data_IF_836747935509
#
_entry.id   IF_836747935509
#
_cell.length_a   1.000
_cell.length_b   1.000
_cell.length_c   1.000
_cell.angle_alpha   90.00
_cell.angle_beta   90.00
_cell.angle_gamma   90.00
#
_symmetry.space_group_name_H-M   'P 1'
#
loop_
_entity.id
_entity.type
_entity.pdbx_description
1 polymer ?
#
# COMPACT_ATOMS: atom_id res chain seq x y z
N UNK A 1 -23.24 -18.43 11.15
CA UNK A 1 -22.18 -17.99 11.26
C UNK A 1 -21.41 -17.75 9.51
N UNK A 2 -20.82 -16.47 9.38
CA UNK A 2 -20.58 -15.80 8.07
C UNK A 2 -19.48 -16.36 7.29
N UNK A 3 -18.64 -17.33 6.67
CA UNK A 3 -17.67 -17.94 5.83
C UNK A 3 -16.69 -16.64 5.28
N UNK A 4 -15.88 -16.30 5.61
CA UNK A 4 -15.05 -15.54 4.99
C UNK A 4 -14.69 -15.88 3.63
N UNK A 5 -15.20 -15.16 2.79
CA UNK A 5 -15.31 -15.24 1.25
C UNK A 5 -13.73 -15.57 0.78
N UNK A 6 -13.09 -17.00 0.98
CA UNK A 6 -11.75 -17.17 0.06
C UNK A 6 -12.01 -17.05 -1.52
N UNK A 7 -10.86 -16.10 -1.51
CA UNK A 7 -10.45 -15.63 -2.93
C UNK A 7 -9.71 -17.09 -3.33
N UNK A 8 -10.80 -18.13 -3.76
CA UNK A 8 -10.50 -18.98 -5.18
C UNK A 8 -10.84 -18.95 -6.50
N UNK A 9 -9.53 -18.82 -7.12
CA UNK A 9 -9.80 -18.39 -8.50
C UNK A 9 -9.43 -20.10 -8.61
N UNK A 10 -10.54 -20.85 -9.60
CA UNK A 10 -10.53 -22.37 -9.86
C UNK A 10 -10.50 -21.99 -11.20
N UNK A 11 -8.94 -21.87 -11.91
CA UNK A 11 -9.07 -22.38 -13.68
C UNK A 11 -9.42 -23.75 -13.87
N UNK A 12 -10.04 -24.15 -14.92
CA UNK A 12 -10.58 -25.21 -15.11
C UNK A 12 -10.98 -25.40 -16.43
N UNK A 13 -9.56 -25.94 -17.08
CA UNK A 13 -10.08 -26.02 -19.07
C UNK A 13 -10.91 -27.20 -18.68
N UNK A 14 -12.15 -27.21 -19.90
CA UNK A 14 -12.78 -28.13 -19.97
C UNK A 14 -13.93 -27.47 -20.91
N UNK A 15 -14.68 -28.70 -21.89
CA UNK A 15 -16.15 -27.98 -22.67
C UNK A 15 -17.00 -27.83 -21.89
N UNK A 16 -17.82 -26.74 -22.06
CA UNK A 16 -19.03 -26.91 -20.98
C UNK A 16 -20.06 -27.83 -21.25
N UNK A 17 -20.35 -28.54 -20.83
CA UNK A 17 -21.38 -29.57 -21.39
C UNK A 17 -22.59 -29.73 -20.84
N UNK A 18 -23.63 -28.25 -21.23
CA UNK A 18 -24.35 -27.50 -20.94
C UNK A 18 -25.57 -28.54 -20.79
N UNK A 19 -25.44 -29.55 -21.43
CA UNK A 19 -27.32 -30.37 -21.57
C UNK A 19 -27.08 -31.43 -20.48
N UNK A 20 -26.12 -31.36 -19.37
CA UNK A 20 -26.42 -32.17 -17.95
C UNK A 20 -25.87 -31.22 -17.07
N UNK A 21 -25.77 -30.43 -17.10
CA UNK A 21 -25.24 -29.16 -15.96
C UNK A 21 -25.80 -27.84 -16.66
N UNK A 22 -27.11 -27.40 -16.19
CA UNK A 22 -27.90 -25.92 -16.72
C UNK A 22 -26.59 -25.12 -16.19
N UNK A 23 -26.02 -23.48 -16.46
CA UNK A 23 -25.72 -22.74 -15.82
C UNK A 23 -26.66 -21.90 -14.57
N UNK A 24 -26.05 -22.02 -13.32
CA UNK A 24 -27.12 -22.24 -12.38
C UNK A 24 -26.09 -21.15 -11.38
N UNK A 25 -27.01 -19.82 -10.78
CA UNK A 25 -26.42 -18.42 -9.99
C UNK A 25 -27.33 -19.12 -8.75
N UNK A 26 -26.12 -19.10 -7.56
CA UNK A 26 -26.47 -19.19 -6.11
C UNK A 26 -27.35 -20.64 -5.59
N UNK A 27 -27.15 -21.27 -6.62
CA UNK A 27 -27.98 -22.60 -6.40
C UNK A 27 -26.50 -23.72 -7.15
N UNK A 28 -26.48 -25.25 -6.80
CA UNK A 28 -26.26 -26.31 -8.01
C UNK A 28 -27.15 -27.14 -7.47
N UNK A 29 -27.57 -27.69 -8.32
CA UNK A 29 -28.58 -28.95 -8.69
C UNK A 29 -28.02 -30.03 -7.86
N UNK A 30 -29.11 -31.46 -7.46
CA UNK A 30 -28.80 -32.17 -6.54
C UNK A 30 -28.03 -31.95 -5.18
N UNK A 31 -27.59 -31.09 -4.69
CA UNK A 31 -27.16 -30.58 -3.33
C UNK A 31 -28.17 -30.16 -2.64
N UNK A 32 -28.53 -30.90 -1.25
CA UNK A 32 -29.24 -29.89 -0.33
C UNK A 32 -29.11 -29.17 0.11
N UNK A 33 -27.55 -28.38 0.24
CA UNK A 33 -26.62 -27.49 1.24
C UNK A 33 -26.16 -26.07 0.50
N UNK A 34 -26.34 -26.07 -0.39
CA UNK A 34 -25.50 -24.79 -0.78
C UNK A 34 -26.44 -23.65 -2.00
N UNK A 35 -27.77 -23.05 -1.17
CA UNK A 35 -28.36 -22.32 -2.06
C UNK A 35 -27.48 -20.91 -1.43
N UNK A 36 -26.83 -20.15 -2.09
CA UNK A 36 -26.67 -19.02 -1.61
C UNK A 36 -27.94 -17.82 -1.20
N UNK A 37 -27.78 -17.28 -0.04
CA UNK A 37 -28.85 -16.30 0.60
C UNK A 37 -28.55 -14.81 0.45
N UNK A 38 -28.50 -14.10 -0.40
CA UNK A 38 -28.01 -12.78 -0.60
C UNK A 38 -28.12 -12.13 -2.15
N UNK A 39 -28.34 -10.91 -2.63
CA UNK A 39 -28.19 -10.05 -3.55
C UNK A 39 -26.88 -10.50 -4.46
N UNK A 40 -26.94 -10.80 -5.76
CA UNK A 40 -25.83 -10.91 -7.01
C UNK A 40 -26.12 -9.53 -7.63
N UNK A 41 -25.47 -8.93 -7.60
CA UNK A 41 -25.36 -7.90 -8.40
C UNK A 41 -24.90 -8.01 -9.83
N UNK A 42 -24.08 -8.44 -10.09
CA UNK A 42 -23.77 -8.71 -11.87
C UNK A 42 -22.97 -10.09 -11.64
N UNK A 43 -23.08 -10.47 -13.57
CA UNK A 43 -22.01 -11.85 -13.72
C UNK A 43 -21.99 -11.43 -14.98
N UNK A 44 -20.47 -11.83 -15.07
CA UNK A 44 -19.79 -11.46 -16.40
C UNK A 44 -18.96 -12.86 -16.77
N UNK A 45 -19.73 -13.11 -18.02
CA UNK A 45 -18.74 -14.67 -18.74
C UNK A 45 -17.97 -14.03 -19.57
N UNK A 46 -16.96 -15.20 -20.09
CA UNK A 46 -15.92 -14.60 -21.25
C UNK A 46 -15.82 -16.08 -21.78
N UNK A 47 -15.42 -15.83 -23.16
CA UNK A 47 -15.32 -17.26 -24.26
C UNK A 47 -13.46 -17.69 -23.85
N UNK A 48 -13.07 -16.61 -23.41
CA UNK A 48 -11.64 -16.62 -23.81
C UNK A 48 -10.93 -16.68 -22.13
N UNK A 49 -9.43 -16.94 -22.11
CA UNK A 49 -9.00 -16.41 -21.15
C UNK A 49 -8.40 -15.30 -20.84
N UNK A 50 -9.01 -14.77 -19.54
CA UNK A 50 -8.27 -12.91 -19.47
C UNK A 50 -6.80 -12.69 -18.77
N UNK A 51 -6.39 -11.63 -19.06
CA UNK A 51 -5.28 -11.37 -18.95
C UNK A 51 -5.27 -10.91 -17.36
N UNK A 52 -3.95 -10.12 -16.57
CA UNK A 52 -4.02 -10.03 -15.36
C UNK A 52 -5.05 -8.36 -15.27
N UNK A 53 -4.44 -7.79 -16.41
CA UNK A 53 -4.51 -6.58 -16.34
C UNK A 53 -6.21 -6.45 -16.53
N UNK A 54 -6.84 -7.35 -17.21
CA UNK A 54 -8.54 -7.71 -17.84
C UNK A 54 -8.97 -7.59 -16.60
N UNK A 55 -8.95 -8.92 -15.86
CA UNK A 55 -9.14 -8.97 -14.47
C UNK A 55 -9.23 -7.70 -13.78
N UNK A 56 -8.11 -7.20 -13.79
CA UNK A 56 -8.06 -5.89 -12.80
C UNK A 56 -8.94 -4.69 -13.14
N UNK A 57 -9.19 -4.63 -14.20
CA UNK A 57 -9.85 -3.55 -14.97
C UNK A 57 -11.62 -3.58 -14.52
N UNK A 58 -11.60 -5.16 -14.87
CA UNK A 58 -13.30 -6.00 -14.77
C UNK A 58 -13.93 -5.97 -13.15
N UNK A 59 -12.52 -6.20 -12.21
CA UNK A 59 -12.81 -5.77 -10.37
C UNK A 59 -13.16 -4.52 -10.15
N UNK A 60 -12.21 -3.65 -11.02
CA UNK A 60 -12.58 -1.54 -10.93
C UNK A 60 -14.01 -1.38 -11.24
N UNK A 61 -14.14 -2.09 -12.19
CA UNK A 61 -15.80 -1.72 -12.84
C UNK A 61 -16.77 -2.34 -12.38
N UNK A 62 -16.33 -3.39 -11.54
CA UNK A 62 -17.79 -4.24 -10.57
C UNK A 62 -17.69 -3.22 -9.05
N UNK A 63 -16.60 -3.21 -8.76
CA UNK A 63 -16.43 -2.25 -7.73
C UNK A 63 -16.86 -0.80 -7.72
N UNK A 64 -16.71 -0.47 -8.54
CA UNK A 64 -17.54 1.13 -8.86
C UNK A 64 -18.90 1.29 -9.12
N UNK A 65 -19.25 -0.33 -10.02
CA UNK A 65 -20.53 -0.25 -10.28
C UNK A 65 -21.87 -0.46 -8.90
N UNK A 66 -21.38 -1.49 -8.07
CA UNK A 66 -22.31 -2.00 -7.18
C UNK A 66 -21.59 -1.53 -5.92
N UNK A 67 -20.88 -0.97 -5.46
CA UNK A 67 -20.75 -0.65 -4.28
C UNK A 67 -20.68 0.64 -3.28
N UNK A 68 -21.79 1.30 -4.73
CA UNK A 68 -22.10 2.66 -3.41
C UNK A 68 -22.41 3.56 -4.50
N UNK A 69 -23.78 4.37 -4.31
CA UNK A 69 -23.66 5.97 -5.30
C UNK A 69 -22.71 6.61 -5.06
N UNK A 70 -21.55 7.21 -5.66
CA UNK A 70 -20.19 7.40 -5.28
C UNK A 70 -19.30 6.24 -6.16
N UNK A 71 -18.88 5.19 -6.71
CA UNK A 71 -18.07 4.74 -6.59
C UNK A 71 -17.03 3.60 -5.70
N UNK A 72 -15.58 3.36 -6.37
CA UNK A 72 -14.74 2.66 -5.47
C UNK A 72 -13.99 3.71 -4.79
N UNK A 73 -14.25 4.61 -5.09
CA UNK A 73 -13.60 6.44 -4.67
C UNK A 73 -13.84 6.39 -2.82
N UNK A 74 -12.86 6.31 -2.66
CA UNK A 74 -12.70 6.18 -1.19
C UNK A 74 -13.22 5.27 -0.41
N UNK A 75 -13.50 3.73 -0.79
CA UNK A 75 -13.51 2.38 -0.22
C UNK A 75 -12.40 2.01 0.74
N UNK A 76 -11.62 2.80 0.58
CA UNK A 76 -10.46 2.21 1.62
C UNK A 76 -9.95 3.98 2.55
N UNK A 77 -10.98 4.93 2.60
CA UNK A 77 -10.50 6.13 2.68
C UNK A 77 -10.47 5.56 4.56
N UNK A 78 -9.50 6.16 4.78
CA UNK A 78 -9.13 6.44 6.33
C UNK A 78 -8.79 4.88 7.10
N UNK A 79 -8.78 3.99 5.70
CA UNK A 79 -8.23 2.64 5.98
C UNK A 79 -7.19 2.57 6.93
N UNK A 80 -6.64 1.66 7.85
CA UNK A 80 -5.16 1.04 7.92
C UNK A 80 -5.01 -0.49 7.46
N UNK A 81 -3.68 -0.47 7.44
CA UNK A 81 -3.39 -1.80 6.83
C UNK A 81 -1.46 -1.82 7.36
N UNK A 82 -2.08 -2.99 8.66
CA UNK A 82 -0.24 -3.79 9.18
C UNK A 82 -0.17 -4.64 8.37
N UNK A 83 0.93 -4.65 7.62
CA UNK A 83 1.78 -5.19 6.60
C UNK A 83 2.84 -5.97 7.64
N UNK A 84 2.60 -7.25 7.93
CA UNK A 84 3.23 -7.91 8.71
C UNK A 84 4.50 -8.28 8.35
N UNK A 85 5.55 -8.39 8.85
CA UNK A 85 6.68 -8.80 8.25
C UNK A 85 7.09 -9.96 7.58
N UNK A 86 7.78 -9.87 6.14
CA UNK A 86 7.41 -10.74 5.06
C UNK A 86 6.21 -11.28 4.29
N UNK A 87 5.06 -9.87 4.63
CA UNK A 87 3.99 -10.45 3.72
C UNK A 87 4.06 -8.90 2.81
N UNK A 88 3.32 -9.00 1.53
CA UNK A 88 3.64 -7.99 0.74
C UNK A 88 1.95 -6.95 0.26
N UNK A 89 1.42 -5.82 0.30
CA UNK A 89 0.58 -5.34 0.23
C UNK A 89 0.65 -4.89 -0.96
N UNK A 90 0.26 -5.39 -2.30
CA UNK A 90 0.16 -5.19 -3.44
C UNK A 90 -1.15 -3.75 -3.56
N UNK A 91 -0.73 -2.69 -3.98
CA UNK A 91 -1.84 -1.48 -4.20
C UNK A 91 -2.29 -1.86 -5.97
N UNK A 92 -2.09 -2.37 -6.75
CA UNK A 92 -2.33 -2.31 -7.87
C UNK A 92 -2.86 -0.99 -8.85
N UNK A 93 -2.38 0.09 -8.19
CA UNK A 93 -2.45 1.24 -9.05
C UNK A 93 -2.44 2.81 -7.95
N UNK A 94 -3.43 3.90 -8.53
CA UNK A 94 -3.50 4.82 -7.67
C UNK A 94 -4.25 4.56 -6.34
N UNK A 95 -3.71 5.27 -5.40
CA UNK A 95 -4.34 5.02 -3.77
C UNK A 95 -4.07 6.14 -3.18
N UNK A 96 -5.09 7.12 -2.56
CA UNK A 96 -5.35 7.85 -1.47
C UNK A 96 -5.84 7.61 -0.14
N UNK A 97 -5.47 8.56 0.67
CA UNK A 97 -6.72 8.08 2.07
C UNK A 97 -6.06 6.71 3.00
N UNK A 98 -5.10 6.57 2.67
CA UNK A 98 -4.85 5.00 3.41
C UNK A 98 -3.73 5.28 4.60
N UNK A 99 -3.86 4.48 5.85
CA UNK A 99 -2.38 4.48 6.42
C UNK A 99 -1.86 2.85 6.22
N UNK A 100 -0.66 2.78 5.87
CA UNK A 100 0.21 1.88 6.17
C UNK A 100 1.24 1.32 7.29
N UNK A 101 1.28 0.72 8.07
CA UNK A 101 1.82 0.22 9.08
C UNK A 101 2.74 -1.08 8.69
N UNK A 102 3.36 -1.49 9.88
CA UNK A 102 4.05 -2.87 10.05
C UNK A 102 5.51 -2.87 9.61
N UNK A 103 6.31 -4.19 8.70
CA UNK A 103 7.37 -4.38 8.82
C UNK A 103 7.44 -5.10 7.53
N UNK A 104 6.31 -5.17 6.46
CA UNK A 104 6.37 -6.22 5.30
C UNK A 104 6.88 -4.83 4.02
N UNK A 105 6.13 -5.44 2.74
CA UNK A 105 6.44 -4.61 1.44
C UNK A 105 5.17 -4.18 1.01
N UNK A 106 5.16 -2.89 0.72
CA UNK A 106 4.18 -1.85 0.32
C UNK A 106 4.77 -1.96 -1.30
N UNK A 107 3.73 -2.42 -2.68
CA UNK A 107 4.12 -3.23 -3.59
C UNK A 107 3.32 -1.81 -4.63
N UNK A 108 3.03 -1.68 -5.98
CA UNK A 108 2.53 -1.32 -7.34
C UNK A 108 1.89 0.03 -7.10
N UNK A 109 2.12 0.91 -6.37
CA UNK A 109 1.17 1.61 -5.75
C UNK A 109 1.38 3.58 -6.26
N UNK A 110 0.35 4.15 -6.85
CA UNK A 110 0.71 5.58 -6.74
C UNK A 110 0.03 6.36 -5.78
N UNK A 111 0.91 6.55 -4.41
CA UNK A 111 0.32 6.78 -3.48
C UNK A 111 -0.20 8.72 -3.63
N UNK A 112 -1.28 9.41 -3.27
CA UNK A 112 -1.72 10.36 -3.33
C UNK A 112 -2.03 10.92 -1.66
N UNK A 113 -3.04 11.91 -2.28
CA UNK A 113 -3.38 12.90 -0.80
C UNK A 113 -3.96 12.19 0.24
N UNK A 114 -3.60 12.23 1.76
CA UNK A 114 -3.84 11.82 2.73
C UNK A 114 -3.40 10.08 2.87
N UNK A 115 -2.74 9.62 1.60
CA UNK A 115 -1.56 8.57 2.02
C UNK A 115 -0.68 8.61 2.97
N UNK A 116 -0.73 7.96 3.70
CA UNK A 116 0.27 7.43 5.38
C UNK A 116 1.16 6.31 4.91
N UNK A 117 2.29 6.82 5.33
CA UNK A 117 3.51 5.41 5.60
C UNK A 117 3.66 5.91 7.20
N UNK A 118 3.51 4.56 7.52
CA UNK A 118 4.26 4.55 9.45
C UNK A 118 4.63 3.36 9.67
N UNK A 119 6.04 3.08 9.19
CA UNK A 119 6.68 1.70 9.54
C UNK A 119 6.60 1.60 10.93
N UNK A 120 6.11 -0.20 11.20
CA UNK A 120 6.03 -0.68 12.41
C UNK A 120 4.74 0.17 13.39
N UNK A 121 4.41 1.71 13.05
CA UNK A 121 3.28 2.09 13.47
C UNK A 121 3.87 3.27 14.51
N UNK A 122 3.03 4.58 15.18
CA UNK A 122 4.04 5.74 15.71
C UNK A 122 4.58 5.21 17.19
N UNK A 123 4.27 3.84 17.89
CA UNK A 123 4.90 3.21 18.90
C UNK A 123 6.14 2.62 18.84
N UNK A 124 6.68 2.09 18.18
CA UNK A 124 7.72 1.12 17.69
C UNK A 124 8.17 1.95 15.99
N UNK A 125 9.91 1.59 15.97
CA UNK A 125 10.27 1.75 14.97
C UNK A 125 10.36 0.35 13.89
N UNK A 126 10.26 0.84 13.23
CA UNK A 126 9.86 -0.36 12.07
C UNK A 126 11.12 -0.19 10.93
N UNK A 127 10.43 -0.86 10.07
CA UNK A 127 11.61 -1.05 8.20
C UNK A 127 10.15 -1.33 7.44
N UNK A 128 9.88 -0.85 6.68
CA UNK A 128 9.18 -0.44 5.75
C UNK A 128 9.71 -0.65 3.80
N UNK A 129 9.06 -1.70 3.47
CA UNK A 129 9.91 -2.34 1.55
C UNK A 129 9.14 -1.50 1.09
N UNK A 130 9.53 -1.05 0.09
CA UNK A 130 9.22 -0.22 -1.12
C UNK A 130 9.49 -0.99 -2.43
N UNK A 131 8.62 -1.44 -3.42
CA UNK A 131 8.49 -1.92 -4.38
C UNK A 131 7.88 -1.17 -5.50
N UNK A 132 8.20 -0.37 -6.70
CA UNK A 132 7.28 0.03 -7.87
C UNK A 132 6.10 1.17 -7.27
N UNK A 133 6.98 1.75 -5.92
CA UNK A 133 5.49 2.41 -5.85
C UNK A 133 6.47 4.01 -5.95
N UNK A 134 5.00 4.75 -6.41
CA UNK A 134 4.89 6.51 -7.06
C UNK A 134 4.70 7.13 -6.22
N UNK A 135 5.29 8.35 -5.79
CA UNK A 135 4.86 9.19 -5.00
C UNK A 135 3.82 10.49 -5.55
N UNK A 136 2.97 10.79 -5.07
CA UNK A 136 2.20 12.00 -5.71
C UNK A 136 1.93 13.16 -4.32
N UNK A 137 1.44 13.97 -4.93
CA UNK A 137 1.65 15.51 -3.78
C UNK A 137 0.57 14.88 -2.61
N UNK A 138 0.78 15.24 -1.51
CA UNK A 138 0.12 15.00 0.04
C UNK A 138 0.43 13.70 0.69
N UNK A 139 0.83 12.99 -0.39
CA UNK A 139 1.96 11.47 0.47
C UNK A 139 2.91 11.69 1.98
N UNK A 140 2.55 11.25 3.11
CA UNK A 140 3.42 11.61 4.27
C UNK A 140 3.82 10.41 4.49
N UNK A 141 5.07 10.53 4.93
CA UNK A 141 5.85 9.51 5.66
C UNK A 141 6.02 9.99 7.53
N UNK A 142 5.12 9.38 8.39
CA UNK A 142 5.19 9.76 9.36
C UNK A 142 6.26 8.59 9.96
N UNK A 143 7.38 9.65 10.58
CA UNK A 143 8.79 9.19 10.78
C UNK A 143 9.07 8.92 12.67
N UNK A 144 8.39 7.69 12.78
CA UNK A 144 8.92 7.44 14.51
C UNK A 144 10.35 7.46 15.04
N UNK A 145 10.81 8.25 15.99
CA UNK A 145 11.90 8.03 16.22
C UNK A 145 11.93 7.67 17.94
N UNK A 146 12.74 6.41 18.39
CA UNK A 146 12.90 5.89 19.62
C UNK A 146 14.80 6.04 19.75
N UNK A 147 15.32 6.98 20.91
CA UNK A 147 15.94 7.37 21.13
C UNK A 147 17.23 7.65 20.13
N UNK A 148 18.16 6.61 19.82
CA UNK A 148 18.97 6.52 17.94
C UNK A 148 18.67 5.70 17.10
N UNK A 149 17.34 4.97 17.55
CA UNK A 149 16.68 4.65 16.42
C UNK A 149 15.44 5.03 15.45
N UNK A 150 15.50 5.00 14.27
CA UNK A 150 14.39 5.08 13.64
C UNK A 150 13.32 4.80 12.63
N UNK A 151 12.59 4.86 12.26
CA UNK A 151 11.93 4.19 10.85
C UNK A 151 12.80 4.18 9.80
N UNK A 152 12.19 3.31 9.09
CA UNK A 152 13.32 3.44 7.61
C UNK A 152 12.72 2.90 6.42
N UNK A 153 12.63 3.60 5.81
CA UNK A 153 11.92 3.05 4.05
C UNK A 153 13.03 2.73 3.09
N UNK A 154 12.91 1.08 3.14
CA UNK A 154 13.94 0.63 1.60
C UNK A 154 13.39 0.78 0.39
N UNK A 155 13.67 1.93 -0.19
CA UNK A 155 13.39 2.19 -1.36
C UNK A 155 14.47 2.70 -2.30
N UNK A 156 14.05 3.14 -3.83
CA UNK A 156 15.00 3.61 -4.29
C UNK A 156 13.97 4.52 -5.65
N UNK A 157 14.55 5.97 -6.06
CA UNK A 157 13.89 6.39 -6.67
C UNK A 157 13.22 7.93 -6.38
N UNK A 158 12.51 8.60 -6.89
CA UNK A 158 12.06 10.06 -6.36
C UNK A 158 11.18 10.11 -5.35
N UNK A 159 11.76 10.86 -4.43
CA UNK A 159 10.51 11.11 -3.05
C UNK A 159 10.11 12.11 -3.11
N UNK A 160 10.52 13.00 -4.16
CA UNK A 160 10.79 14.75 -4.13
C UNK A 160 8.72 14.91 -3.44
N UNK A 161 8.12 14.17 -4.09
CA UNK A 161 6.45 14.25 -3.56
C UNK A 161 5.82 14.19 -1.96
N UNK A 162 6.65 13.42 -1.49
CA UNK A 162 6.63 12.75 -0.32
C UNK A 162 6.93 13.98 0.88
N UNK A 163 6.02 14.18 1.84
CA UNK A 163 6.47 15.02 3.22
C UNK A 163 6.43 13.68 4.08
N UNK A 164 8.20 13.90 5.00
CA UNK A 164 8.35 13.45 6.25
C UNK A 164 8.05 14.43 6.97
N UNK A 165 7.37 13.51 8.46
CA UNK A 165 6.66 14.30 9.54
C UNK A 165 6.89 13.19 10.72
N UNK A 166 6.80 14.20 11.56
CA UNK A 166 7.29 13.44 13.25
C UNK A 166 6.08 12.99 12.93
N UNK A 167 6.56 11.64 13.97
CA UNK A 167 4.94 10.71 14.60
C UNK A 167 4.45 11.23 15.58
N UNK A 168 3.07 11.38 16.44
CA UNK A 168 2.60 11.91 16.97
C UNK A 168 2.80 12.57 18.49
N UNK A 169 3.93 11.51 18.97
CA UNK A 169 4.78 11.33 20.21
C UNK A 169 6.22 11.30 19.54
N UNK A 170 6.62 11.51 18.47
CA UNK A 170 7.95 11.10 18.35
C UNK A 170 8.86 12.21 18.78
N UNK A 171 10.10 11.65 19.97
CA UNK A 171 11.00 12.37 21.00
C UNK A 171 12.15 12.30 19.81
N UNK A 172 12.45 13.68 19.72
CA UNK A 172 13.92 13.60 18.70
C UNK A 172 15.26 13.82 19.58
N UNK A 173 15.75 12.87 20.42
CA UNK A 173 16.29 13.50 21.00
C UNK A 173 18.17 13.35 20.32
N UNK A 174 18.06 12.64 19.61
CA UNK A 174 19.33 12.61 18.25
C UNK A 174 20.00 13.47 17.67
N UNK A 175 21.10 13.35 16.54
CA UNK A 175 21.46 14.32 15.62
C UNK A 175 21.44 13.87 14.50
N UNK A 176 21.52 12.20 13.91
CA UNK A 176 21.43 11.89 13.14
C UNK A 176 20.79 10.67 13.09
N UNK A 177 19.39 10.29 11.64
CA UNK A 177 18.55 9.35 11.87
C UNK A 177 18.99 8.91 10.34
N UNK A 178 18.86 7.46 10.01
CA UNK A 178 18.44 7.03 8.68
C UNK A 178 17.36 6.64 8.46
N UNK A 179 16.58 7.62 7.14
CA UNK A 179 15.22 7.24 7.65
C UNK A 179 14.49 6.36 6.20
N UNK A 180 15.78 6.50 4.96
CA UNK A 180 15.70 5.90 4.23
C UNK A 180 17.01 4.95 3.98
N UNK A 181 16.91 3.97 2.88
CA UNK A 181 17.85 3.47 2.31
C UNK A 181 17.62 3.19 0.91
N UNK A 182 18.56 3.03 -0.09
CA UNK A 182 18.59 2.59 -1.66
C UNK A 182 18.90 3.55 -2.58
N UNK A 183 18.70 3.85 -3.52
CA UNK A 183 18.80 4.39 -4.65
C UNK A 183 18.43 6.09 -5.12
N UNK A 184 18.06 6.82 -4.35
CA UNK A 184 17.37 8.22 -4.18
C UNK A 184 17.54 8.63 -4.80
N UNK A 185 16.99 9.71 -5.82
CA UNK A 185 17.42 10.55 -6.64
C UNK A 185 16.60 11.46 -6.37
N UNK A 186 15.78 12.41 -5.71
CA UNK A 186 14.81 12.87 -5.14
C UNK A 186 14.68 13.27 -3.79
N UNK A 187 14.50 14.20 -2.79
CA UNK A 187 14.54 14.23 -1.50
C UNK A 187 13.21 14.68 -1.28
N UNK A 188 12.35 14.16 -0.15
CA UNK A 188 11.26 14.67 0.25
C UNK A 188 11.26 15.89 1.18
N UNK A 189 10.17 16.75 1.37
CA UNK A 189 9.71 17.65 2.26
C UNK A 189 10.00 17.24 3.30
N UNK A 190 10.44 18.47 4.58
CA UNK A 190 10.09 18.23 6.22
C UNK A 190 8.94 18.84 6.40
N UNK A 191 7.92 18.81 7.30
CA UNK A 191 7.32 19.54 7.76
C UNK A 191 6.75 18.79 9.71
N UNK A 192 6.94 19.93 10.32
CA UNK A 192 6.89 19.54 11.74
C UNK A 192 7.94 19.08 12.58
N UNK A 193 9.56 18.93 11.95
CA UNK A 193 10.51 18.74 12.70
C UNK A 193 11.18 20.24 12.66
N UNK A 194 11.82 20.33 14.37
CA UNK A 194 12.75 21.43 14.66
C UNK A 194 13.74 21.85 13.43
N UNK A 195 13.63 23.42 12.99
CA UNK A 195 14.25 23.96 11.94
C UNK A 195 15.72 23.37 12.12
N UNK A 196 16.53 22.97 13.10
CA UNK A 196 17.74 22.60 12.81
C UNK A 196 18.07 21.13 12.18
N UNK A 197 16.90 20.66 11.74
CA UNK A 197 16.97 19.41 10.99
C UNK A 197 16.85 19.66 9.61
N UNK A 198 17.63 18.94 8.66
CA UNK A 198 17.41 18.82 7.71
C UNK A 198 17.61 17.26 7.05
N UNK A 199 17.51 17.39 5.30
CA UNK A 199 17.71 15.78 4.76
C UNK A 199 19.15 16.15 4.20
N UNK A 200 19.89 14.67 4.28
CA UNK A 200 21.14 14.90 3.59
C UNK A 200 21.17 13.50 3.08
N UNK A 201 21.78 13.89 2.16
CA UNK A 201 21.66 12.05 1.23
C UNK A 201 23.60 12.12 1.55
N UNK A 202 23.20 10.48 1.54
CA UNK A 202 24.55 10.07 1.97
C UNK A 202 24.95 8.78 1.15
N UNK A 203 25.64 8.86 -0.05
CA UNK A 203 25.75 7.58 -0.83
C UNK A 203 24.29 7.18 -1.10
N UNK A 204 23.58 5.78 -0.58
CA UNK A 204 22.65 5.31 -0.59
C UNK A 204 21.44 5.78 0.22
N UNK A 205 21.62 5.91 1.81
CA UNK A 205 21.16 6.38 2.65
C UNK A 205 20.82 8.42 2.88
N UNK A 206 19.29 8.38 2.81
CA UNK A 206 18.64 9.67 3.07
C UNK A 206 18.76 9.52 4.76
N UNK A 207 19.36 11.00 5.51
CA UNK A 207 19.69 11.08 6.71
C UNK A 207 18.75 12.03 7.20
N UNK A 208 17.51 11.98 7.96
CA UNK A 208 17.19 13.66 9.03
C UNK A 208 18.85 13.50 9.88
N UNK A 209 18.75 14.93 9.92
CA UNK A 209 20.16 15.46 10.31
C UNK A 209 20.22 16.71 11.52
N UNK A 210 20.53 17.32 12.27
CA UNK A 210 20.84 18.55 12.82
C UNK A 210 22.41 18.90 13.33
N UNK A 211 23.14 17.84 12.29
CA UNK A 211 24.17 17.90 12.15
C UNK A 211 24.75 19.05 10.92
N UNK A 212 25.42 20.73 11.34
CA UNK A 212 25.71 21.35 10.34
C UNK A 212 27.36 21.77 9.99
N UNK A 213 27.54 21.64 8.87
CA UNK A 213 28.63 21.46 8.04
C UNK A 213 29.01 21.25 6.91
N UNK A 214 29.90 22.08 6.29
CA UNK A 214 30.48 22.01 4.96
C UNK A 214 30.88 20.57 4.59
N UNK A 215 30.60 19.79 3.86
CA UNK A 215 31.34 18.43 3.63
C UNK A 215 32.46 18.78 2.69
N UNK A 216 33.35 19.35 3.19
CA UNK A 216 34.97 19.12 2.41
C UNK A 216 35.32 17.31 1.80
N UNK A 217 34.84 16.98 0.98
CA UNK A 217 34.79 16.48 0.08
C UNK A 217 36.65 16.26 -0.59
N UNK A 218 37.47 15.77 0.70
CA UNK A 218 38.77 15.46 -0.18
C UNK A 218 38.80 14.23 -1.13
N UNK A 219 39.28 14.54 -2.61
CA UNK A 219 38.99 13.37 -3.39
C UNK A 219 40.64 12.40 -3.56
#
# INVERSE_FOLDING_TARGET
SGGVPSRVSKTLGGNWATSDTPLCLGYRPNTHRTTFRGQVGEVLLFDRLLSEQERADIEDYLVNKWTRPGGADGLFDGAVFDVAAGATLDLGGARSGITVTGNGTLANGALGAGFIISPAGDDAVGELALSGVTFGAGTEYRLTVLGAASDRLLTGGDLSALTVVPATDAEITGTSYVIATGAITGKPALNGFPEKFKLLQQGNDLLLTSIGGTVLMLR
#
